data_IF_534344622247
#
_entry.id   IF_534344622247
#
_cell.length_a   1.000
_cell.length_b   1.000
_cell.length_c   1.000
_cell.angle_alpha   90.00
_cell.angle_beta   90.00
_cell.angle_gamma   90.00
#
_symmetry.space_group_name_H-M   'P 1'
#
loop_
_entity.id
_entity.type
_entity.pdbx_description
1 polymer ?
#
# COMPACT_ATOMS: atom_id res chain seq x y z
N UNK A 1 -5.25 39.29 -7.02
CA UNK A 1 -4.46 38.86 -8.68
C UNK A 1 -3.98 37.43 -7.94
N UNK A 2 -5.10 36.44 -8.78
CA UNK A 2 -4.56 34.83 -8.40
C UNK A 2 -3.46 34.31 -9.29
N UNK A 3 -2.51 33.67 -8.84
CA UNK A 3 -1.07 32.97 -9.44
C UNK A 3 -2.10 31.77 -9.89
N UNK A 4 -3.24 31.36 -11.06
CA UNK A 4 -3.38 30.22 -11.92
C UNK A 4 -2.44 29.62 -12.21
N UNK A 5 -1.29 29.06 -11.79
CA UNK A 5 0.08 28.08 -12.00
C UNK A 5 -0.23 27.03 -12.34
N UNK A 6 -0.06 26.49 -13.16
CA UNK A 6 0.06 24.97 -13.93
C UNK A 6 -1.29 24.28 -13.45
N UNK A 7 -2.50 24.17 -14.34
CA UNK A 7 -3.10 23.46 -14.80
C UNK A 7 -2.76 22.02 -15.70
N UNK A 8 -1.73 21.36 -15.97
CA UNK A 8 -1.09 20.82 -17.32
C UNK A 8 -0.36 19.20 -16.60
N UNK A 9 -1.20 18.08 -16.35
CA UNK A 9 -1.02 16.93 -16.67
C UNK A 9 0.52 16.45 -15.82
N UNK A 10 0.02 15.92 -14.14
CA UNK A 10 1.29 14.80 -13.57
C UNK A 10 -0.16 14.25 -12.41
N UNK A 11 0.88 12.82 -12.42
CA UNK A 11 -0.08 11.89 -11.05
C UNK A 11 0.16 12.74 -10.11
N UNK A 12 -0.70 13.30 -9.26
CA UNK A 12 -0.49 13.76 -8.00
C UNK A 12 -0.44 12.80 -6.96
N UNK A 13 0.71 13.15 -6.48
CA UNK A 13 1.32 12.05 -5.21
C UNK A 13 -0.28 12.35 -4.21
N UNK A 14 -0.49 11.38 -3.98
CA UNK A 14 -1.37 11.33 -3.06
C UNK A 14 -1.19 11.90 -1.54
N UNK A 15 -0.04 11.49 -1.29
CA UNK A 15 0.67 11.80 0.16
C UNK A 15 1.05 13.54 0.38
N UNK A 16 0.99 13.96 -0.69
CA UNK A 16 1.62 15.78 -0.61
C UNK A 16 0.06 16.39 -0.92
N UNK A 17 -0.74 16.40 -1.45
CA UNK A 17 -1.76 16.88 -1.23
C UNK A 17 -2.90 16.29 -1.06
N UNK A 18 -3.38 15.06 -0.71
CA UNK A 18 -4.60 14.21 -0.19
C UNK A 18 -4.52 13.45 0.77
N UNK A 19 -3.88 13.75 2.19
CA UNK A 19 -3.24 12.63 2.73
C UNK A 19 -4.81 11.54 3.58
N UNK A 20 -5.96 11.96 3.63
CA UNK A 20 -6.85 11.24 3.65
C UNK A 20 -7.29 10.08 2.58
N UNK A 21 -6.92 10.30 1.48
CA UNK A 21 -7.05 9.26 0.08
C UNK A 21 -6.02 8.64 0.50
N UNK A 22 -4.57 9.42 0.15
CA UNK A 22 -3.12 8.28 0.88
C UNK A 22 -3.86 7.26 1.92
N UNK A 23 -3.92 7.11 3.16
CA UNK A 23 -4.29 6.54 3.97
C UNK A 23 -5.24 5.47 3.87
N UNK A 24 -6.30 5.64 2.88
CA UNK A 24 -7.45 4.65 2.17
C UNK A 24 -6.83 3.32 1.99
N UNK A 25 -5.52 3.44 1.13
CA UNK A 25 -4.77 2.92 0.41
C UNK A 25 -3.74 2.10 1.69
N UNK A 26 -3.44 2.42 2.54
CA UNK A 26 -2.61 1.85 3.56
C UNK A 26 -3.77 0.82 4.50
N UNK A 27 -4.91 1.36 4.76
CA UNK A 27 -6.51 0.98 5.12
C UNK A 27 -6.18 -0.21 4.57
N UNK A 28 -6.49 -0.47 3.41
CA UNK A 28 -6.67 -1.55 2.76
C UNK A 28 -5.85 -2.50 2.45
N UNK A 29 -4.17 -2.32 2.75
CA UNK A 29 -3.06 -3.25 2.83
C UNK A 29 -3.29 -3.48 4.29
N UNK A 30 -3.44 -2.93 5.79
CA UNK A 30 -3.71 -3.29 6.39
C UNK A 30 -5.17 -4.31 6.80
N UNK A 31 -6.17 -4.11 5.73
CA UNK A 31 -6.99 -4.79 6.00
C UNK A 31 -6.77 -6.53 5.44
N UNK A 32 -6.20 -6.15 4.37
CA UNK A 32 -5.48 -7.22 3.28
C UNK A 32 -4.32 -7.89 4.02
N UNK A 33 -3.81 -7.76 5.14
CA UNK A 33 -2.65 -8.43 5.93
C UNK A 33 -3.06 -9.87 6.18
N UNK A 34 -4.16 -9.93 7.04
CA UNK A 34 -4.69 -11.69 7.24
C UNK A 34 -4.52 -12.54 5.94
N UNK A 35 -5.13 -11.97 5.15
CA UNK A 35 -4.95 -13.02 3.60
C UNK A 35 -3.45 -13.03 3.36
N UNK A 36 -2.38 -11.88 3.69
CA UNK A 36 -1.16 -12.33 2.91
C UNK A 36 -0.75 -13.35 3.87
N UNK A 37 -0.56 -13.44 5.47
CA UNK A 37 -0.54 -14.58 6.08
C UNK A 37 -0.92 -15.78 5.45
N UNK A 38 -2.08 -16.14 5.06
CA UNK A 38 -2.80 -17.42 4.88
C UNK A 38 -2.13 -17.71 3.44
N UNK A 39 -1.79 -16.69 2.52
CA UNK A 39 -0.85 -16.62 1.35
C UNK A 39 0.43 -17.13 1.20
N UNK A 40 1.09 -17.08 2.60
CA UNK A 40 2.11 -17.30 2.79
C UNK A 40 2.26 -18.63 3.40
N UNK A 41 1.31 -19.21 4.35
CA UNK A 41 1.17 -20.36 4.61
C UNK A 41 1.31 -21.25 3.79
N UNK A 42 0.11 -21.00 2.32
CA UNK A 42 -0.14 -21.86 1.23
C UNK A 42 1.81 -22.45 0.57
N UNK A 43 2.12 -21.13 0.46
CA UNK A 43 3.38 -21.51 -0.10
C UNK A 43 4.58 -21.80 0.47
N UNK A 44 4.67 -22.24 2.09
CA UNK A 44 5.10 -22.84 3.02
C UNK A 44 6.68 -21.51 3.77
N UNK A 45 5.84 -20.16 3.12
CA UNK A 45 7.09 -18.92 3.51
C UNK A 45 6.59 -18.74 4.89
N UNK A 46 7.42 -18.14 5.97
CA UNK A 46 7.41 -17.32 7.15
C UNK A 46 6.69 -15.84 6.84
N UNK A 47 5.63 -15.51 7.41
CA UNK A 47 5.72 -14.06 7.52
C UNK A 47 4.27 -13.47 6.47
N UNK A 48 4.59 -12.77 5.82
CA UNK A 48 2.74 -12.36 5.13
C UNK A 48 3.60 -11.82 3.28
N UNK A 49 2.80 -12.67 2.83
CA UNK A 49 3.00 -12.45 1.14
C UNK A 49 2.01 -11.60 0.23
N UNK A 50 2.20 -10.56 0.13
CA UNK A 50 1.46 -9.21 -0.72
C UNK A 50 1.42 -10.07 -1.78
N UNK A 51 -0.03 -9.96 -2.45
CA UNK A 51 0.14 -10.72 -3.97
C UNK A 51 0.52 -9.54 -5.05
N UNK A 52 1.21 -9.90 -5.98
CA UNK A 52 2.00 -8.78 -6.79
C UNK A 52 0.52 -8.13 -7.73
N UNK A 53 -0.73 -8.81 -8.34
CA UNK A 53 -1.55 -7.37 -8.11
C UNK A 53 -2.78 -8.28 -7.11
N UNK A 54 -3.32 -6.95 -6.26
CA UNK A 54 -4.13 -7.52 -5.49
C UNK A 54 -5.63 -6.63 -5.71
N UNK A 55 -6.70 -7.91 -5.88
CA UNK A 55 -8.28 -7.79 -6.25
C UNK A 55 -8.60 -7.40 -4.46
N UNK A 56 -10.50 -7.29 -4.38
CA UNK A 56 -11.01 -7.07 -3.26
C UNK A 56 -10.67 -8.19 -2.05
N UNK A 57 -9.99 -9.31 -2.32
CA UNK A 57 -9.27 -9.87 -1.63
C UNK A 57 -8.52 -10.60 -1.43
N UNK A 58 -7.41 -9.89 -2.12
CA UNK A 58 -6.31 -10.04 -2.27
C UNK A 58 -5.42 -11.39 -2.27
N UNK A 59 -5.97 -12.31 -2.74
CA UNK A 59 -5.44 -13.68 -2.66
C UNK A 59 -4.94 -13.64 -4.21
N UNK A 60 -4.12 -14.86 -4.32
CA UNK A 60 -2.85 -15.48 -5.17
C UNK A 60 -3.56 -15.89 -6.58
N UNK A 61 -4.67 -15.05 -6.30
CA UNK A 61 -5.16 -15.73 -7.58
C UNK A 61 -5.14 -14.48 -8.63
N UNK A 62 -4.54 -13.96 -9.11
CA UNK A 62 -4.13 -12.42 -10.26
C UNK A 62 -3.40 -12.88 -11.17
N UNK A 63 -2.92 -11.40 -12.40
CA UNK A 63 -2.68 -12.22 -13.30
C UNK A 63 -0.72 -12.46 -12.68
N UNK A 64 -0.68 -13.05 -12.49
CA UNK A 64 0.70 -13.43 -12.09
C UNK A 64 1.20 -14.23 -11.32
N UNK A 65 2.39 -15.42 -11.10
CA UNK A 65 2.43 -15.91 -10.00
C UNK A 65 3.00 -15.26 -8.10
N UNK A 66 2.27 -15.65 -7.64
CA UNK A 66 2.04 -14.85 -6.45
C UNK A 66 3.69 -15.07 -5.47
N UNK A 67 4.28 -15.79 -5.74
CA UNK A 67 6.00 -16.32 -4.93
C UNK A 67 6.71 -16.28 -6.29
N UNK A 68 7.69 -15.36 -6.02
CA UNK A 68 9.09 -15.86 -6.69
C UNK A 68 9.09 -15.15 -8.02
N UNK A 69 8.05 -13.84 -8.22
CA UNK A 69 7.87 -12.83 -9.60
C UNK A 69 8.78 -11.21 -9.02
N UNK A 70 7.95 -10.98 -7.82
CA UNK A 70 8.56 -9.81 -7.08
C UNK A 70 8.24 -9.52 -6.07
N UNK A 71 9.13 -9.96 -5.37
CA UNK A 71 9.03 -10.09 -3.73
C UNK A 71 9.16 -8.49 -3.18
N UNK A 72 9.44 -7.48 -3.69
CA UNK A 72 9.66 -6.14 -3.44
C UNK A 72 8.33 -5.64 -2.82
N UNK A 73 7.04 -6.01 -3.94
CA UNK A 73 5.97 -5.70 -2.92
C UNK A 73 5.49 -5.47 -1.73
N UNK A 74 6.55 -5.93 -0.61
CA UNK A 74 6.35 -6.60 0.90
C UNK A 74 7.22 -5.40 1.07
N UNK A 75 8.30 -4.68 0.65
CA UNK A 75 9.27 -3.81 1.03
C UNK A 75 8.47 -2.59 0.94
N UNK A 76 7.64 -2.75 -0.22
CA UNK A 76 7.12 -1.38 -1.03
C UNK A 76 5.57 -0.90 -0.02
N UNK A 77 4.70 -1.80 0.59
CA UNK A 77 3.84 -1.82 1.45
C UNK A 77 4.74 -1.41 2.66
N UNK A 78 5.71 -1.78 2.79
CA UNK A 78 5.93 -0.92 4.74
C UNK A 78 6.83 0.34 4.25
N UNK A 79 7.32 0.61 2.85
CA UNK A 79 7.48 1.85 2.43
C UNK A 79 6.66 2.80 2.33
N UNK A 80 5.50 2.26 2.04
CA UNK A 80 4.10 3.56 1.80
C UNK A 80 3.65 3.71 3.34
N UNK A 81 3.49 2.66 3.97
CA UNK A 81 3.23 2.79 5.47
C UNK A 81 4.14 3.92 6.24
N UNK A 82 5.43 3.90 6.25
CA UNK A 82 6.21 4.13 6.73
C UNK A 82 6.00 5.73 6.27
N UNK A 83 6.20 5.84 4.62
CA UNK A 83 6.07 7.53 4.16
C UNK A 83 4.72 8.42 4.28
N UNK A 84 3.46 7.61 5.01
CA UNK A 84 2.67 8.10 5.55
C UNK A 84 2.90 8.42 6.70
N UNK A 85 3.65 8.08 8.16
CA UNK A 85 3.68 8.42 8.69
C UNK A 85 4.84 9.37 9.24
N UNK A 86 5.89 9.57 8.15
CA UNK A 86 6.98 10.36 8.40
C UNK A 86 5.74 11.95 7.47
N UNK A 87 4.65 11.94 6.74
CA UNK A 87 4.15 12.56 6.71
C UNK A 87 3.42 13.99 7.59
N UNK A 88 2.98 12.89 8.98
CA UNK A 88 2.59 14.02 9.89
C UNK A 88 1.24 14.26 9.67
N UNK A 89 0.55 13.36 8.96
CA UNK A 89 -0.57 14.12 9.02
C UNK A 89 -1.93 13.39 10.56
N UNK A 90 -2.79 14.56 10.52
CA UNK A 90 -3.70 14.05 11.84
C UNK A 90 -4.16 13.59 11.43
N UNK A 91 -3.68 12.28 12.32
CA UNK A 91 -4.14 11.08 13.02
C UNK A 91 -3.97 9.99 12.62
N UNK A 92 -2.40 10.07 12.39
CA UNK A 92 -1.40 9.15 12.01
C UNK A 92 -0.35 9.01 13.26
N UNK A 93 -0.42 8.55 14.13
CA UNK A 93 0.49 8.10 15.17
C UNK A 93 0.87 6.82 15.58
N UNK A 94 1.71 7.25 16.28
CA UNK A 94 2.33 5.93 16.59
C UNK A 94 1.68 4.67 16.71
N UNK A 95 0.23 4.45 17.04
CA UNK A 95 -0.51 3.38 16.88
C UNK A 95 -1.45 2.80 15.54
N UNK A 96 -0.74 4.04 14.83
CA UNK A 96 -1.01 3.49 13.28
C UNK A 96 -0.73 2.40 12.26
N UNK A 97 0.76 2.29 12.79
CA UNK A 97 1.72 1.61 12.48
C UNK A 97 1.86 0.33 13.50
#
# INVERSE_FOLDING_TARGET
>A
YGVLGRRYMDGTCPIAFFPNVAQNMNNYRNATHSQAKLNAEKYGYPGAIYPWTSGKYANCTSTGPCVDYEYHINVDVAMASFSIYLNGHEGIDDEYL
#
